data_IF_673291795529
#
_entry.id   IF_673291795529
#
_cell.length_a   1.000
_cell.length_b   1.000
_cell.length_c   1.000
_cell.angle_alpha   90.00
_cell.angle_beta   90.00
_cell.angle_gamma   90.00
#
_symmetry.space_group_name_H-M   'P 1'
#
loop_
_entity.id
_entity.type
_entity.pdbx_description
1 polymer ?
#
# COMPACT_ATOMS: atom_id res chain seq x y z
N UNK A 1 -11.47 -9.81 11.16
CA UNK A 1 -11.09 -10.61 12.15
C UNK A 1 -9.74 -10.96 12.32
N UNK A 2 -9.21 -10.03 13.09
CA UNK A 2 -7.25 -10.12 13.81
C UNK A 2 -7.16 -11.66 14.74
N UNK A 3 -6.25 -11.65 14.15
CA UNK A 3 -5.38 -12.87 15.22
C UNK A 3 -3.93 -12.02 15.91
N UNK A 4 -4.53 -12.16 17.68
CA UNK A 4 -3.01 -11.66 18.12
C UNK A 4 -2.01 -12.67 18.65
N UNK A 5 -0.83 -11.77 18.39
CA UNK A 5 0.35 -13.25 18.62
C UNK A 5 1.64 -12.25 19.52
N UNK A 6 1.67 -12.96 20.59
CA UNK A 6 3.06 -12.53 21.53
C UNK A 6 4.73 -12.86 21.30
N UNK A 7 5.17 -11.78 20.96
CA UNK A 7 6.97 -11.97 20.35
C UNK A 7 7.21 -12.05 22.01
N UNK A 8 7.40 -13.57 22.76
CA UNK A 8 7.86 -14.09 24.14
C UNK A 8 9.30 -13.07 24.04
N UNK A 9 10.13 -13.13 22.96
CA UNK A 9 11.66 -12.86 23.49
C UNK A 9 11.40 -11.31 23.42
N UNK A 10 10.55 -10.52 22.66
CA UNK A 10 10.33 -8.99 23.01
C UNK A 10 9.63 -8.93 24.34
N UNK A 11 8.62 -9.44 24.89
CA UNK A 11 7.91 -9.10 26.14
C UNK A 11 8.62 -9.21 27.36
N UNK A 12 8.51 -7.72 27.95
CA UNK A 12 8.91 -7.64 29.39
C UNK A 12 8.28 -7.75 30.59
N UNK A 13 6.56 -8.38 29.97
CA UNK A 13 6.07 -8.55 31.51
C UNK A 13 5.53 -7.47 31.97
N UNK A 14 5.20 -6.41 30.89
CA UNK A 14 4.80 -5.15 31.68
C UNK A 14 3.12 -4.92 32.12
N UNK A 15 2.54 -6.04 31.60
CA UNK A 15 0.75 -6.55 32.08
C UNK A 15 0.11 -5.80 31.33
N UNK A 16 0.33 -4.41 30.45
CA UNK A 16 -0.44 -3.14 30.01
C UNK A 16 -1.74 -3.69 28.91
N UNK A 17 -1.53 -4.97 28.01
CA UNK A 17 -2.31 -6.12 27.52
C UNK A 17 -3.06 -6.85 28.19
N UNK A 18 -2.92 -7.21 29.20
CA UNK A 18 -3.80 -7.91 30.24
C UNK A 18 -4.72 -6.90 31.20
N UNK A 19 -4.53 -5.56 31.15
CA UNK A 19 -5.11 -5.04 31.63
C UNK A 19 -6.09 -4.51 30.96
N UNK A 20 -5.93 -3.81 29.60
CA UNK A 20 -7.03 -3.31 28.61
C UNK A 20 -7.75 -4.62 28.03
N UNK A 21 -7.27 -5.65 27.88
CA UNK A 21 -8.05 -6.63 27.42
C UNK A 21 -7.71 -7.99 28.39
N UNK A 22 -8.12 -7.98 29.23
CA UNK A 22 -7.60 -9.43 30.46
C UNK A 22 -8.59 -10.50 29.78
N UNK A 23 -9.76 -10.59 29.03
CA UNK A 23 -9.87 -11.35 27.98
C UNK A 23 -9.35 -12.38 27.26
N UNK A 24 -8.60 -11.66 26.64
CA UNK A 24 -7.84 -11.33 25.21
C UNK A 24 -6.51 -12.31 25.92
N UNK A 25 -6.24 -11.72 26.67
CA UNK A 25 -4.15 -11.88 26.92
C UNK A 25 -4.54 -12.44 28.57
N UNK A 26 -3.54 -13.24 28.72
CA UNK A 26 -3.40 -14.09 30.27
C UNK A 26 -2.23 -14.05 30.40
N UNK A 27 -1.21 -14.00 31.35
CA UNK A 27 0.48 -14.74 32.06
C UNK A 27 0.51 -16.33 31.45
N UNK A 28 1.29 -16.49 30.73
CA UNK A 28 1.94 -17.67 30.16
C UNK A 28 2.04 -18.52 31.62
N UNK A 29 1.41 -19.80 31.69
CA UNK A 29 1.39 -20.76 32.20
C UNK A 29 2.54 -21.32 32.28
N UNK A 30 3.96 -21.40 33.19
CA UNK A 30 5.14 -21.42 33.58
C UNK A 30 6.51 -20.93 33.25
N UNK A 31 6.34 -19.55 32.50
CA UNK A 31 7.10 -18.86 32.84
C UNK A 31 6.47 -17.55 32.99
N UNK A 32 6.95 -16.55 34.51
CA UNK A 32 6.41 -16.12 34.64
C UNK A 32 6.94 -14.92 34.62
N UNK A 33 6.02 -13.75 34.15
CA UNK A 33 6.37 -12.70 33.67
C UNK A 33 6.28 -12.53 31.75
N UNK A 34 5.80 -12.96 31.21
CA UNK A 34 5.51 -13.47 29.46
C UNK A 34 3.85 -13.53 29.24
N UNK A 35 3.04 -12.36 28.91
CA UNK A 35 1.84 -11.88 28.45
C UNK A 35 1.95 -13.70 27.31
N UNK A 36 0.65 -13.82 27.40
CA UNK A 36 0.53 -15.08 26.36
C UNK A 36 -1.84 -14.41 25.51
N UNK A 37 -1.71 -15.11 24.36
CA UNK A 37 -2.79 -14.93 23.80
C UNK A 37 -3.92 -15.80 24.25
N UNK A 38 -4.99 -15.57 24.92
CA UNK A 38 -5.71 -16.70 25.42
C UNK A 38 -7.14 -16.52 24.39
N UNK A 39 -7.55 -15.99 23.73
CA UNK A 39 -8.79 -15.46 22.92
C UNK A 39 -8.61 -13.94 22.24
N UNK A 40 -8.15 -13.50 20.92
CA UNK A 40 -8.02 -12.58 20.50
C UNK A 40 -9.19 -11.80 19.83
N UNK A 41 -10.67 -12.70 20.26
CA UNK A 41 -11.75 -12.86 19.53
C UNK A 41 -12.89 -12.48 20.55
N UNK A 42 -12.78 -12.44 22.02
CA UNK A 42 -13.59 -12.33 23.09
C UNK A 42 -13.48 -10.88 23.61
N UNK A 43 -12.89 -9.69 22.73
CA UNK A 43 -12.81 -8.07 22.79
C UNK A 43 -13.01 -8.33 21.25
N UNK A 44 -13.10 -6.73 20.92
CA UNK A 44 -13.54 -5.87 19.61
C UNK A 44 -12.33 -5.92 19.27
N UNK A 45 -12.19 -5.46 17.68
CA UNK A 45 -11.02 -5.08 16.76
C UNK A 45 -10.21 -4.00 17.59
N UNK A 46 -10.91 -2.90 18.45
CA UNK A 46 -10.09 -1.42 18.68
C UNK A 46 -9.68 -1.37 19.83
N UNK A 47 -10.42 -2.27 20.75
CA UNK A 47 -9.92 -2.58 22.07
C UNK A 47 -8.66 -3.48 21.95
N UNK A 48 -8.45 -4.56 21.11
CA UNK A 48 -7.36 -5.44 20.66
C UNK A 48 -5.99 -4.40 20.22
N UNK A 49 -6.55 -3.48 19.17
CA UNK A 49 -5.56 -2.91 18.68
C UNK A 49 -4.31 -1.75 20.03
N UNK A 50 -5.59 -1.31 20.56
CA UNK A 50 -5.44 -0.64 21.76
C UNK A 50 -4.50 -1.08 22.78
N UNK A 51 -4.71 -2.46 23.10
CA UNK A 51 -3.78 -3.41 23.77
C UNK A 51 -2.14 -3.72 23.39
N UNK A 52 -2.16 -3.79 22.06
CA UNK A 52 -0.97 -3.66 21.63
C UNK A 52 -0.07 -2.81 21.42
N UNK A 53 -0.74 -1.08 20.87
CA UNK A 53 -0.23 -0.35 21.09
C UNK A 53 0.56 0.15 22.57
N UNK A 54 -0.36 -0.47 23.70
CA UNK A 54 0.21 -0.05 25.10
C UNK A 54 1.23 -1.32 25.76
N UNK A 55 1.59 -1.89 24.59
CA UNK A 55 2.46 -2.67 24.93
C UNK A 55 4.46 -2.01 24.45
N UNK A 56 4.82 -1.39 25.89
CA UNK A 56 5.93 -0.59 25.26
C UNK A 56 7.04 -0.88 24.24
N UNK A 57 7.48 -2.64 24.23
CA UNK A 57 8.36 -3.28 23.71
C UNK A 57 7.63 -3.42 22.07
N UNK A 58 6.49 -3.47 21.98
CA UNK A 58 5.86 -3.72 21.07
C UNK A 58 5.85 -4.97 20.66
N UNK A 59 5.96 -6.08 21.92
CA UNK A 59 5.87 -7.49 21.95
C UNK A 59 4.21 -8.15 20.97
N UNK A 60 3.68 -7.35 21.07
CA UNK A 60 2.23 -7.76 20.44
C UNK A 60 1.97 -7.32 19.26
N UNK A 61 2.20 -8.11 18.21
CA UNK A 61 1.29 -8.31 16.77
C UNK A 61 0.26 -8.40 16.48
N UNK A 62 -0.58 -7.94 15.78
CA UNK A 62 -2.19 -7.77 15.21
C UNK A 62 -1.68 -7.98 13.65
N UNK A 63 -2.14 -9.44 13.41
CA UNK A 63 -2.78 -9.88 12.09
C UNK A 63 -3.41 -9.94 11.77
N UNK A 64 -4.04 -9.44 10.50
CA UNK A 64 -5.27 -9.70 10.07
C UNK A 64 -5.20 -11.21 9.42
N UNK A 65 -6.49 -11.75 9.92
CA UNK A 65 -6.77 -13.34 9.85
C UNK A 65 -7.40 -13.61 8.27
N UNK A 66 -7.53 -12.43 7.35
CA UNK A 66 -7.83 -12.77 5.97
C UNK A 66 -6.46 -12.76 5.18
N UNK A 67 -5.18 -12.31 5.96
CA UNK A 67 -4.12 -12.39 4.97
C UNK A 67 -3.04 -13.94 4.91
N UNK A 68 -3.31 -14.67 6.30
CA UNK A 68 -2.93 -15.77 6.29
C UNK A 68 -3.71 -17.17 6.29
N UNK A 69 -4.92 -17.02 5.74
CA UNK A 69 -5.80 -17.99 5.80
C UNK A 69 -4.95 -18.69 3.89
N UNK A 70 -5.06 -20.10 3.67
CA UNK A 70 -4.94 -20.48 2.02
C UNK A 70 -6.32 -20.02 1.41
N UNK A 71 -6.14 -19.62 0.27
CA UNK A 71 -7.34 -18.73 -0.88
C UNK A 71 -8.71 -19.78 -0.99
N UNK A 72 -8.31 -21.20 -0.55
CA UNK A 72 -9.92 -22.15 -0.38
C UNK A 72 -10.90 -21.87 1.00
N UNK A 73 -10.08 -21.33 1.84
CA UNK A 73 -10.84 -21.59 3.36
C UNK A 73 -11.03 -20.32 3.59
N UNK A 74 -11.22 -19.27 2.51
CA UNK A 74 -11.65 -17.48 2.94
C UNK A 74 -13.37 -17.67 2.75
N UNK A 75 -13.49 -17.14 4.19
CA UNK A 75 -15.18 -17.55 3.94
C UNK A 75 -15.89 -16.24 3.47
N UNK A 76 -16.81 -16.32 2.19
CA UNK A 76 -16.71 -15.11 1.38
C UNK A 76 -17.48 -14.03 1.56
N UNK A 77 -16.30 -13.37 2.18
CA UNK A 77 -17.02 -11.73 1.84
C UNK A 77 -17.47 -11.08 0.71
N UNK A 78 -18.53 -10.83 0.63
CA UNK A 78 -19.44 -10.42 -0.11
C UNK A 78 -18.99 -9.55 -1.66
N UNK A 79 -18.16 -10.44 -2.74
CA UNK A 79 -17.39 -9.59 -3.62
C UNK A 79 -18.30 -9.12 -4.49
N UNK A 80 -17.93 -7.81 -4.35
CA UNK A 80 -18.39 -6.96 -5.50
C UNK A 80 -17.72 -6.81 -6.34
N UNK A 81 -18.16 -6.66 -7.97
CA UNK A 81 -17.78 -6.22 -8.90
C UNK A 81 -17.41 -4.94 -8.72
N UNK A 82 -16.80 -3.81 -9.22
CA UNK A 82 -17.26 -2.78 -8.86
C UNK A 82 -15.64 -2.17 -10.18
N UNK A 83 -16.16 -0.50 -10.65
CA UNK A 83 -15.18 -0.18 -11.63
C UNK A 83 -14.44 0.66 -10.31
N UNK A 84 -13.54 0.52 -10.96
CA UNK A 84 -11.88 1.69 -9.84
C UNK A 84 -11.13 1.86 -10.76
N UNK A 85 -10.04 3.18 -10.87
CA UNK A 85 -8.68 3.23 -11.68
C UNK A 85 -7.97 3.10 -10.30
N UNK A 86 -6.72 2.33 -10.83
CA UNK A 86 -5.74 1.73 -9.85
C UNK A 86 -4.51 2.80 -10.06
N UNK A 87 -3.56 3.22 -9.31
CA UNK A 87 -2.15 3.56 -9.59
C UNK A 87 -1.33 2.62 -8.95
N UNK A 88 -0.12 2.27 -9.41
CA UNK A 88 0.97 1.82 -9.05
C UNK A 88 1.89 2.85 -9.08
N UNK A 89 2.75 3.18 -7.78
CA UNK A 89 4.01 3.75 -7.44
C UNK A 89 5.08 2.77 -7.25
N UNK A 90 6.27 3.17 -7.66
CA UNK A 90 7.54 2.40 -7.02
C UNK A 90 9.01 3.56 -7.58
N UNK A 91 9.85 3.65 -6.37
CA UNK A 91 10.83 4.22 -6.78
C UNK A 91 11.57 3.53 -7.68
N UNK A 92 12.41 4.23 -8.83
CA UNK A 92 12.75 3.89 -9.79
C UNK A 92 14.58 3.88 -9.13
N UNK A 93 14.87 2.90 -9.76
CA UNK A 93 16.23 2.22 -9.03
C UNK A 93 16.65 2.03 -7.62
N UNK A 94 15.89 1.99 -6.39
CA UNK A 94 15.66 1.95 -5.54
C UNK A 94 16.71 0.97 -4.72
N UNK A 95 16.62 -0.11 -5.12
CA UNK A 95 17.72 -1.16 -4.56
C UNK A 95 19.26 -0.43 -5.27
N UNK A 96 20.04 0.80 -6.25
CA UNK A 96 21.10 0.78 -6.44
C UNK A 96 20.97 2.24 -5.03
N UNK A 97 19.86 2.65 -4.80
CA UNK A 97 19.76 3.88 -3.70
C UNK A 97 19.84 3.51 -2.46
N UNK A 98 19.52 2.15 -2.22
CA UNK A 98 19.69 1.29 -0.81
C UNK A 98 20.97 1.56 -0.70
N UNK A 99 21.39 0.82 -1.65
CA UNK A 99 23.04 0.51 -1.26
C UNK A 99 23.88 1.88 -1.37
N UNK A 100 23.98 2.48 -2.43
CA UNK A 100 24.69 4.32 -1.99
C UNK A 100 24.34 4.80 -0.87
N UNK A 101 23.11 4.71 -0.41
CA UNK A 101 22.87 5.22 0.85
C UNK A 101 23.08 4.93 1.82
N UNK A 102 22.64 3.61 2.11
CA UNK A 102 22.75 2.92 3.28
C UNK A 102 21.37 2.62 4.23
N UNK A 103 21.58 1.82 4.53
CA UNK A 103 19.46 1.62 5.32
C UNK A 103 19.33 2.51 6.38
N UNK A 104 19.94 3.29 7.31
CA UNK A 104 19.28 4.59 7.82
C UNK A 104 19.09 5.78 7.03
N UNK A 105 19.55 5.78 6.10
CA UNK A 105 19.74 7.26 5.20
C UNK A 105 18.19 6.44 4.38
N UNK A 106 18.10 5.52 3.94
CA UNK A 106 16.76 4.79 3.22
C UNK A 106 15.79 4.88 3.89
N UNK A 107 15.94 4.48 5.25
CA UNK A 107 14.75 4.78 6.02
C UNK A 107 14.20 5.58 6.23
N UNK A 108 14.80 6.74 6.50
CA UNK A 108 14.48 8.37 6.64
C UNK A 108 13.96 8.65 5.21
N UNK A 109 14.41 8.45 4.35
CA UNK A 109 14.02 8.56 3.11
C UNK A 109 12.33 8.32 2.85
N UNK A 110 11.95 7.16 3.14
CA UNK A 110 11.08 6.05 2.87
C UNK A 110 10.21 7.01 3.81
N UNK A 111 10.34 7.05 5.21
CA UNK A 111 9.82 7.47 5.82
C UNK A 111 9.03 9.18 5.62
N UNK A 112 9.67 9.86 5.01
CA UNK A 112 9.62 11.32 4.17
C UNK A 112 8.85 10.86 2.76
N UNK A 113 9.30 9.57 2.24
CA UNK A 113 8.29 9.81 0.86
C UNK A 113 6.71 9.40 1.30
N UNK A 114 6.85 8.48 2.00
CA UNK A 114 5.72 7.83 2.27
C UNK A 114 4.34 8.94 2.59
N UNK A 115 5.52 9.34 4.06
CA UNK A 115 4.34 10.60 4.12
C UNK A 115 4.03 11.53 3.26
N UNK A 116 4.54 11.96 2.29
CA UNK A 116 4.38 12.73 1.39
C UNK A 116 3.63 11.78 0.15
N UNK A 117 3.34 11.10 -0.33
CA UNK A 117 2.47 10.72 -1.00
C UNK A 117 1.31 10.27 -0.58
N UNK A 118 1.09 9.77 0.65
CA UNK A 118 0.20 9.93 1.64
C UNK A 118 -0.90 10.88 1.66
N UNK A 119 -0.07 11.79 1.75
CA UNK A 119 -1.12 13.41 1.56
C UNK A 119 -1.60 13.28 0.21
N UNK A 120 -1.04 13.19 -0.78
CA UNK A 120 -1.06 13.79 -2.21
C UNK A 120 -2.42 12.48 -2.39
N UNK A 121 -2.62 11.15 -2.11
CA UNK A 121 -3.72 10.46 -1.61
C UNK A 121 -4.97 10.66 -1.13
N UNK A 122 -4.77 11.15 -0.31
CA UNK A 122 -5.93 11.82 0.30
C UNK A 122 -6.33 13.36 -0.34
N UNK A 123 -5.80 13.72 -0.56
CA UNK A 123 -5.96 15.46 -1.19
C UNK A 123 -7.10 14.89 -2.59
N UNK A 124 -6.48 13.51 -2.93
CA UNK A 124 -6.93 13.22 -4.46
C UNK A 124 -8.07 12.03 -3.95
N UNK A 125 -9.01 12.18 -2.86
CA UNK A 125 -9.56 11.00 -2.65
C UNK A 125 -9.25 9.66 -3.15
N UNK A 126 -7.83 9.23 -2.27
CA UNK A 126 -7.18 7.66 -3.11
C UNK A 126 -7.40 7.38 -1.45
N UNK A 127 -8.09 5.72 -1.90
CA UNK A 127 -7.89 4.79 -0.92
C UNK A 127 -6.24 4.05 -0.88
N UNK A 128 -5.79 4.00 -0.07
CA UNK A 128 -4.29 2.96 0.55
C UNK A 128 -4.90 1.72 0.07
N UNK A 129 -4.82 1.04 -0.35
CA UNK A 129 -4.59 -0.69 -0.64
C UNK A 129 -3.49 -1.40 0.51
N UNK A 130 -2.58 -0.93 -0.33
CA UNK A 130 -1.11 -1.85 0.21
C UNK A 130 0.26 -0.93 -0.14
N UNK A 131 1.66 -0.90 0.90
CA UNK A 131 2.51 -0.92 0.61
C UNK A 131 3.27 -1.78 -0.20
N UNK A 132 4.43 -1.77 -0.92
CA UNK A 132 5.17 -2.66 -1.26
C UNK A 132 6.39 -2.53 -1.28
N UNK A 133 6.61 -1.34 0.07
CA UNK A 133 8.13 -1.24 0.61
C UNK A 133 8.38 0.02 0.26
N UNK A 134 8.73 0.59 -1.16
CA UNK A 134 9.44 1.94 -1.85
C UNK A 134 8.48 2.05 -2.82
N UNK A 135 7.00 1.19 -2.48
CA UNK A 135 5.59 1.37 -3.44
C UNK A 135 4.87 1.80 -3.10
N UNK A 136 3.35 2.16 -3.96
CA UNK A 136 2.12 1.76 -3.65
C UNK A 136 1.29 1.44 -4.11
N UNK A 137 0.14 0.68 -4.21
CA UNK A 137 -0.84 -0.06 -4.46
C UNK A 137 -2.52 1.22 -4.19
N UNK A 138 -2.48 2.26 -4.70
CA UNK A 138 -3.87 2.88 -4.22
C UNK A 138 -5.14 3.09 -5.92
N UNK A 139 -6.04 2.85 -5.10
CA UNK A 139 -7.44 3.05 -5.73
C UNK A 139 -8.11 4.06 -5.38
N UNK A 140 -8.69 4.49 -6.62
CA UNK A 140 -9.83 5.80 -6.93
C UNK A 140 -11.10 5.26 -7.54
N UNK A 141 -11.76 5.91 -6.87
CA UNK A 141 -13.15 6.37 -7.47
C UNK A 141 -13.34 6.83 -9.04
N UNK A 142 -12.18 7.64 -9.82
CA UNK A 142 -12.17 8.17 -11.43
C UNK A 142 -10.95 8.44 -11.33
N UNK A 143 -11.16 8.23 -12.61
CA UNK A 143 -9.60 8.34 -13.49
C UNK A 143 -9.17 9.50 -13.48
N UNK A 144 -9.94 10.93 -13.37
CA UNK A 144 -9.19 11.87 -13.33
C UNK A 144 -9.08 12.57 -11.80
N UNK A 145 -9.26 11.84 -10.49
CA UNK A 145 -8.60 12.10 -9.35
C UNK A 145 -7.13 11.14 -9.08
N UNK A 146 -7.06 10.02 -9.73
CA UNK A 146 -5.76 9.03 -9.79
C UNK A 146 -4.97 9.37 -11.01
N UNK A 147 -5.47 10.42 -12.02
CA UNK A 147 -4.33 11.18 -12.83
C UNK A 147 -4.21 12.53 -12.06
N UNK A 148 -4.84 13.21 -11.78
CA UNK A 148 -4.49 14.33 -10.89
C UNK A 148 -3.68 14.18 -9.36
N UNK A 149 -3.99 13.27 -8.88
CA UNK A 149 -2.91 12.80 -8.19
C UNK A 149 -1.65 12.41 -8.57
N UNK A 150 -1.33 11.47 -9.68
CA UNK A 150 -0.06 11.29 -10.27
C UNK A 150 0.82 12.49 -10.40
N UNK A 151 0.05 13.35 -10.97
CA UNK A 151 0.49 14.53 -11.85
C UNK A 151 1.09 15.32 -10.27
N UNK A 152 0.43 15.36 -9.44
CA UNK A 152 0.63 16.37 -8.11
C UNK A 152 2.40 15.45 -7.41
N UNK A 153 2.06 14.30 -7.38
CA UNK A 153 3.19 13.64 -6.76
C UNK A 153 4.61 14.15 -7.79
N UNK A 154 3.90 14.51 -8.76
CA UNK A 154 5.45 14.18 -9.87
C UNK A 154 5.87 15.59 -9.59
N UNK A 155 4.86 16.82 -9.56
CA UNK A 155 5.24 18.10 -9.30
C UNK A 155 5.54 18.21 -8.13
N UNK A 156 5.49 17.12 -6.79
CA UNK A 156 5.78 17.93 -5.60
C UNK A 156 7.41 17.52 -5.58
N UNK A 157 7.52 15.91 -6.01
CA UNK A 157 9.39 15.48 -5.75
C UNK A 157 9.81 16.19 -6.67
N UNK A 158 9.46 17.12 -7.87
CA UNK A 158 10.29 17.59 -8.56
C UNK A 158 10.41 19.26 -7.91
N UNK A 159 9.25 19.65 -7.36
CA UNK A 159 9.50 21.03 -5.99
C UNK A 159 10.59 20.30 -5.04
N UNK A 160 10.34 19.48 -4.46
CA UNK A 160 11.55 18.68 -3.56
C UNK A 160 12.74 18.98 -3.59
N UNK A 161 13.06 17.99 -4.98
CA UNK A 161 13.94 18.17 -5.83
C UNK A 161 15.13 19.49 -5.81
N UNK A 162 14.23 20.48 -5.99
CA UNK A 162 14.70 22.22 -6.62
C UNK A 162 14.81 22.86 -5.22
N UNK A 163 14.55 22.35 -4.28
CA UNK A 163 14.54 23.26 -3.02
C UNK A 163 15.16 22.56 -2.10
N UNK A 164 15.42 21.37 -1.57
CA UNK A 164 15.75 20.78 -0.52
C UNK A 164 16.93 19.60 -1.24
N UNK A 165 16.95 19.73 -3.04
CA UNK A 165 18.57 18.99 -3.50
C UNK A 165 17.86 17.69 -4.34
N UNK A 166 17.28 16.69 -2.99
CA UNK A 166 17.24 15.29 -3.48
C UNK A 166 15.58 14.79 -3.17
N UNK A 167 15.16 13.64 -4.07
CA UNK A 167 14.01 13.34 -4.10
C UNK A 167 14.29 12.26 -5.12
N UNK A 168 13.68 11.08 -4.91
CA UNK A 168 13.84 9.63 -5.45
C UNK A 168 12.85 9.54 -7.00
N UNK A 169 13.63 9.25 -7.59
CA UNK A 169 12.20 9.50 -8.88
C UNK A 169 11.43 8.17 -8.89
N UNK A 170 10.05 8.64 -9.01
CA UNK A 170 8.89 7.54 -8.48
C UNK A 170 8.34 6.94 -10.50
N UNK A 171 7.89 6.39 -10.61
CA UNK A 171 7.19 5.99 -11.64
C UNK A 171 6.33 5.80 -10.98
N UNK A 172 4.86 5.54 -12.27
CA UNK A 172 3.41 5.89 -11.77
C UNK A 172 3.05 5.21 -13.23
N UNK A 173 2.21 4.33 -12.90
CA UNK A 173 1.17 3.84 -13.70
C UNK A 173 -0.18 3.44 -12.97
N UNK A 174 -0.97 4.27 -14.05
CA UNK A 174 -2.58 4.40 -14.17
C UNK A 174 -3.48 3.11 -14.87
N UNK A 175 -4.57 2.87 -14.22
CA UNK A 175 -5.37 2.25 -15.13
C UNK A 175 -6.85 2.23 -14.64
N UNK A 176 -7.75 2.11 -15.39
CA UNK A 176 -8.95 2.12 -15.13
C UNK A 176 -10.08 0.35 -15.57
N UNK A 177 -10.06 -0.08 -14.80
CA UNK A 177 -10.54 -1.47 -14.85
C UNK A 177 -12.05 -2.05 -13.65
N UNK A 178 -12.36 -2.82 -14.52
CA UNK A 178 -13.02 -4.34 -13.58
C UNK A 178 -12.26 -4.31 -11.84
N UNK A 179 -13.04 -4.59 -11.18
CA UNK A 179 -12.06 -5.65 -10.25
C UNK A 179 -13.01 -6.21 -9.15
N UNK A 180 -12.65 -7.23 -8.52
CA UNK A 180 -13.22 -7.59 -7.71
C UNK A 180 -12.94 -7.56 -6.22
N UNK A 181 -14.14 -6.42 -5.54
CA UNK A 181 -13.81 -6.21 -3.96
C UNK A 181 -13.66 -6.85 -2.97
N UNK A 182 -12.66 -7.27 -2.39
CA UNK A 182 -13.38 -7.99 -1.29
C UNK A 182 -12.02 -7.51 0.11
N UNK A 183 -13.47 -6.82 0.99
CA UNK A 183 -12.78 -5.62 2.13
C UNK A 183 -12.37 -4.71 1.43
N UNK A 184 -11.17 -4.51 2.10
CA UNK A 184 -10.18 -3.38 1.48
C UNK A 184 -9.54 -3.38 0.39
N UNK A 185 -9.43 -4.32 -0.30
CA UNK A 185 -8.85 -5.35 -1.40
C UNK A 185 -8.84 -5.39 -2.63
N UNK A 186 -8.38 -5.18 -3.49
CA UNK A 186 -9.17 -5.87 -4.86
C UNK A 186 -7.55 -6.95 -5.66
N UNK A 187 -8.68 -7.51 -6.74
CA UNK A 187 -8.00 -8.45 -7.30
C UNK A 187 -8.81 -8.83 -8.57
N UNK A 188 -8.25 -9.33 -9.23
CA UNK A 188 -8.45 -9.52 -10.77
C UNK A 188 -7.69 -9.33 -11.81
N UNK A 189 -8.32 -8.75 -13.19
CA UNK A 189 -7.36 -8.96 -14.39
C UNK A 189 -6.93 -7.48 -14.63
N UNK A 190 -7.42 -6.25 -13.92
CA UNK A 190 -7.10 -5.19 -14.29
C UNK A 190 -6.28 -4.68 -12.96
N UNK A 191 -6.22 -5.61 -12.17
CA UNK A 191 -5.50 -4.93 -11.04
C UNK A 191 -3.85 -5.65 -11.43
N UNK A 192 -3.55 -6.57 -12.04
CA UNK A 192 -2.32 -6.97 -12.88
C UNK A 192 -1.81 -5.95 -14.73
N UNK A 193 -3.14 -5.86 -14.39
CA UNK A 193 -2.65 -4.83 -16.19
C UNK A 193 -2.49 -3.80 -15.64
N UNK A 194 -3.18 -3.12 -14.42
CA UNK A 194 -2.29 -1.68 -13.64
C UNK A 194 -0.99 -1.79 -13.51
N UNK A 195 -0.57 -2.91 -12.23
CA UNK A 195 0.48 -2.84 -11.86
C UNK A 195 2.02 -3.23 -12.77
N UNK A 196 1.33 -3.69 -14.23
CA UNK A 196 2.40 -4.31 -15.23
C UNK A 196 2.42 -2.88 -16.24
N UNK A 197 1.32 -1.89 -16.41
CA UNK A 197 1.45 -0.16 -17.28
C UNK A 197 2.37 0.21 -16.21
N UNK A 198 2.27 -0.04 -14.79
CA UNK A 198 3.29 1.05 -13.58
C UNK A 198 4.97 0.60 -13.82
N UNK A 199 4.97 -0.67 -14.36
CA UNK A 199 6.45 -1.45 -14.93
C UNK A 199 6.83 -0.59 -16.13
N UNK A 200 6.38 -0.20 -17.07
CA UNK A 200 6.80 0.38 -17.95
C UNK A 200 7.20 1.62 -18.08
N UNK A 201 6.85 2.64 -16.64
CA UNK A 201 7.01 3.79 -16.87
C UNK A 201 8.20 4.01 -15.94
N UNK A 202 9.30 4.77 -16.48
CA UNK A 202 10.71 5.07 -16.05
C UNK A 202 10.57 6.00 -15.02
N UNK A 203 11.60 6.38 -14.33
CA UNK A 203 11.81 6.95 -13.11
C UNK A 203 11.16 8.87 -13.43
N UNK A 204 10.33 9.28 -12.80
CA UNK A 204 9.70 10.88 -13.12
C UNK A 204 8.61 10.55 -14.30
N UNK A 205 8.13 9.47 -14.09
CA UNK A 205 6.99 9.32 -15.73
C UNK A 205 5.81 8.71 -15.15
N UNK A 206 4.94 9.52 -15.63
CA UNK A 206 3.62 8.95 -15.53
C UNK A 206 2.74 8.03 -16.72
N UNK A 207 2.77 6.57 -16.73
CA UNK A 207 2.03 6.02 -18.14
C UNK A 207 0.47 5.44 -17.62
N UNK A 208 -0.26 5.48 -18.13
CA UNK A 208 -1.60 5.18 -18.11
C UNK A 208 -2.25 4.37 -19.51
N UNK A 209 -2.95 3.98 -19.27
CA UNK A 209 -4.21 3.03 -20.40
C UNK A 209 -4.70 4.30 -21.37
N UNK A 210 -4.76 3.89 -22.67
CA UNK A 210 -5.02 4.87 -23.05
C UNK A 210 -6.65 5.72 -23.16
N UNK A 211 -7.47 4.60 -22.83
CA UNK A 211 -8.78 4.74 -22.47
C UNK A 211 -8.61 5.34 -20.91
N UNK A 212 -7.73 5.28 -19.87
CA UNK A 212 -7.82 5.87 -18.84
C UNK A 212 -7.54 7.93 -18.94
N UNK A 213 -6.34 7.66 -20.00
CA UNK A 213 -6.62 9.36 -19.44
C UNK A 213 -7.19 10.20 -20.94
N UNK A 214 -7.89 8.99 -22.07
CA UNK A 214 -9.08 9.51 -22.90
C UNK A 214 -10.09 10.55 -22.00
N UNK A 215 -10.11 12.02 -22.65
CA UNK A 215 -10.79 12.82 -22.26
C UNK A 215 -10.30 13.29 -20.72
N UNK A 216 -9.21 13.60 -20.19
CA UNK A 216 -8.41 13.86 -19.25
C UNK A 216 -8.10 15.22 -18.65
N UNK A 217 -7.70 15.77 -17.77
CA UNK A 217 -7.16 17.03 -17.92
C UNK A 217 -5.67 17.12 -17.74
N UNK A 218 -4.91 16.18 -18.08
CA UNK A 218 -3.79 16.27 -18.32
C UNK A 218 -3.24 15.71 -20.01
N UNK A 219 -2.63 16.33 -20.57
CA UNK A 219 -1.71 16.05 -22.33
C UNK A 219 -1.33 15.14 -21.93
N UNK A 220 -1.43 14.39 -23.26
CA UNK A 220 -0.77 13.14 -23.26
C UNK A 220 0.33 12.41 -24.91
N UNK A 221 1.13 11.73 -24.16
CA UNK A 221 2.05 11.53 -25.48
C UNK A 221 2.46 10.29 -25.67
N UNK A 222 3.39 9.86 -26.84
CA UNK A 222 4.22 8.59 -26.89
C UNK A 222 3.01 7.65 -26.69
N UNK A 223 2.16 7.53 -27.82
CA UNK A 223 0.84 6.11 -27.47
C UNK A 223 1.64 5.10 -28.35
N UNK A 224 1.76 3.98 -27.22
CA UNK A 224 1.83 2.30 -28.14
C UNK A 224 1.43 1.59 -27.13
N UNK A 225 1.13 0.78 -28.41
CA UNK A 225 0.62 -0.95 -27.51
C UNK A 225 1.23 -1.77 -26.90
N UNK A 226 1.23 -2.65 -26.14
CA UNK A 226 2.27 -2.87 -24.84
C UNK A 226 1.37 -4.28 -24.87
N UNK A 227 2.03 -5.32 -24.91
CA UNK A 227 1.76 -6.42 -24.78
C UNK A 227 2.37 -7.26 -23.12
N UNK A 228 1.75 -7.22 -22.45
CA UNK A 228 2.09 -7.19 -21.31
C UNK A 228 1.84 -8.84 -20.61
N UNK A 229 2.94 -9.41 -19.70
CA UNK A 229 3.15 -10.73 -19.51
C UNK A 229 1.88 -11.19 -18.64
N UNK A 230 1.22 -12.39 -19.45
CA UNK A 230 -0.42 -12.91 -18.78
C UNK A 230 -1.18 -12.45 -18.92
N UNK A 231 -1.31 -11.27 -19.97
CA UNK A 231 -2.37 -10.86 -20.20
C UNK A 231 -2.64 -11.35 -21.97
N UNK A 232 -3.74 -11.40 -22.69
CA UNK A 232 -3.84 -12.11 -23.76
C UNK A 232 -4.07 -10.90 -25.00
N UNK A 233 -4.34 -9.58 -24.81
CA UNK A 233 -4.95 -8.55 -25.65
C UNK A 233 -3.74 -7.12 -25.24
N UNK A 234 -3.27 -6.73 -26.23
CA UNK A 234 -2.74 -5.72 -26.01
C UNK A 234 -3.07 -4.18 -25.67
N UNK A 235 -2.72 -3.89 -24.58
CA UNK A 235 -3.27 -2.64 -24.25
C UNK A 235 -2.60 -1.97 -24.79
N UNK A 236 -3.21 -0.17 -25.29
CA UNK A 236 -2.66 0.81 -25.44
C UNK A 236 -2.34 2.02 -24.64
N UNK A 237 -1.48 2.17 -24.43
CA UNK A 237 -0.72 2.81 -23.22
C UNK A 237 -0.05 4.22 -24.18
N UNK A 238 -0.34 5.59 -22.85
CA UNK A 238 0.07 6.89 -23.27
C UNK A 238 0.89 7.41 -22.15
N UNK A 239 2.09 8.01 -22.05
CA UNK A 239 2.51 9.57 -21.58
C UNK A 239 2.06 10.29 -20.53
N UNK A 240 1.36 10.41 -19.87
CA UNK A 240 0.79 11.88 -19.34
C UNK A 240 1.89 12.48 -19.02
N UNK A 241 2.19 14.24 -19.15
CA UNK A 241 2.89 15.20 -19.13
C UNK A 241 2.61 15.91 -17.78
N UNK A 242 3.36 16.07 -16.78
CA UNK A 242 2.76 16.70 -15.93
C UNK A 242 3.70 18.24 -15.30
N UNK A 243 4.60 18.21 -16.27
CA UNK A 243 5.14 19.73 -16.46
C UNK A 243 4.54 20.81 -16.63
#
# INVERSE_FOLDING_TARGET
MLRARVDRPRCIGAGNCITIAPTAFDWHRGDFGKATVVDATSVDEEKLREAALACPTQAIIIEEVAELLPWQLRGRAPTQRVQRTFMFTDIAGSTNLLEAMGDEAWQSLLSWHDKTLRSMFGANRGEEVTATGDGFFVAFGSPDDALACAVAIQRELAAHRSSAGFAPQVRIGVHASDATKVGRNFTGKGVHEAARIGGLAEGGQIVASAETAAGGQFPTRDPRTVTVKGISDPIEVVTVDWR
#
